data_IF_785864510523
#
_entry.id   IF_785864510523
#
_cell.length_a   1.000
_cell.length_b   1.000
_cell.length_c   1.000
_cell.angle_alpha   90.00
_cell.angle_beta   90.00
_cell.angle_gamma   90.00
#
_symmetry.space_group_name_H-M   'P 1'
#
loop_
_entity.id
_entity.type
_entity.pdbx_description
1 polymer ?
#
# COMPACT_ATOMS: atom_id res chain seq x y z
N UNK A 1 5.80 -8.69 -13.06
CA UNK A 1 6.15 -8.32 -11.68
C UNK A 1 4.95 -7.82 -11.32
N UNK A 2 4.47 -9.53 -10.47
CA UNK A 2 3.16 -8.64 -9.28
C UNK A 2 3.65 -8.50 -8.16
N UNK A 3 4.07 -6.99 -7.94
CA UNK A 3 4.34 -6.68 -6.53
C UNK A 3 2.86 -6.89 -5.75
N UNK A 4 3.20 -7.28 -4.46
CA UNK A 4 1.78 -7.47 -4.10
C UNK A 4 1.10 -5.74 -3.46
N UNK A 5 2.21 -4.86 -3.46
CA UNK A 5 1.55 -3.58 -3.08
C UNK A 5 1.62 -2.85 -4.59
N UNK A 6 2.10 -3.33 -5.24
CA UNK A 6 1.92 -2.29 -6.33
C UNK A 6 1.56 -2.70 -7.61
N UNK A 7 -0.09 -2.34 -7.78
CA UNK A 7 -0.41 -3.06 -9.13
C UNK A 7 -0.39 -2.08 -10.10
N UNK A 8 0.79 -2.26 -10.88
CA UNK A 8 1.39 -2.16 -12.29
C UNK A 8 0.26 -2.41 -12.83
N UNK A 9 -0.71 -1.07 -13.73
CA UNK A 9 -1.50 -0.91 -14.85
C UNK A 9 -1.36 -1.79 -15.74
N UNK A 10 -2.14 -2.68 -15.65
CA UNK A 10 -2.21 -3.42 -17.22
C UNK A 10 -3.43 -2.31 -18.26
N UNK A 11 -3.09 -1.11 -18.44
CA UNK A 11 -3.69 -0.80 -19.75
C UNK A 11 -3.15 -0.31 -21.14
N UNK A 12 -3.85 -1.84 -21.50
CA UNK A 12 -3.18 -1.33 -22.75
C UNK A 12 -2.85 -0.18 -23.49
N UNK A 13 -4.22 0.21 -23.42
CA UNK A 13 -4.36 2.21 -23.90
C UNK A 13 -3.66 3.36 -23.63
N UNK A 14 -2.90 2.84 -21.90
CA UNK A 14 -2.49 4.06 -21.51
C UNK A 14 -0.99 4.54 -22.60
N UNK A 15 -0.49 3.12 -22.67
CA UNK A 15 0.87 2.78 -23.54
C UNK A 15 0.52 3.78 -24.74
N UNK A 16 -0.72 4.30 -25.34
CA UNK A 16 -1.43 5.18 -26.54
C UNK A 16 -1.20 6.53 -26.41
N UNK A 17 -2.22 6.61 -25.03
CA UNK A 17 -1.79 7.94 -24.36
C UNK A 17 -0.69 8.68 -23.84
N UNK A 18 0.26 7.84 -23.28
CA UNK A 18 1.83 8.42 -22.62
C UNK A 18 2.11 8.98 -24.48
N UNK A 19 2.06 8.08 -25.45
CA UNK A 19 2.80 8.58 -26.82
C UNK A 19 2.35 10.06 -27.41
N UNK A 20 0.76 10.80 -26.72
CA UNK A 20 0.42 12.11 -27.23
C UNK A 20 0.58 12.76 -26.55
N UNK A 21 1.30 12.68 -25.29
CA UNK A 21 1.25 13.97 -24.29
C UNK A 21 2.85 14.80 -24.91
N UNK A 22 2.53 16.04 -24.13
CA UNK A 22 3.30 17.37 -24.63
C UNK A 22 4.66 17.28 -24.15
N UNK A 23 5.40 18.66 -25.20
CA UNK A 23 6.88 18.64 -24.64
C UNK A 23 7.05 18.41 -22.98
N UNK A 24 6.29 19.06 -22.34
CA UNK A 24 6.47 19.39 -20.90
C UNK A 24 6.37 18.02 -20.21
N UNK A 25 5.81 17.02 -20.60
CA UNK A 25 5.49 15.58 -20.12
C UNK A 25 7.28 14.78 -20.33
N UNK A 26 7.38 15.17 -21.39
CA UNK A 26 9.04 14.26 -21.80
C UNK A 26 9.52 14.64 -21.21
N UNK A 27 9.92 16.38 -20.78
CA UNK A 27 10.68 17.12 -19.84
C UNK A 27 10.69 16.23 -18.22
N UNK A 28 9.55 16.13 -18.14
CA UNK A 28 9.23 15.73 -16.37
C UNK A 28 9.99 13.91 -16.60
N UNK A 29 9.44 13.20 -17.39
CA UNK A 29 10.05 11.93 -18.02
C UNK A 29 11.80 11.57 -17.92
N UNK A 30 11.97 12.89 -18.82
CA UNK A 30 13.63 12.79 -18.57
C UNK A 30 14.40 13.52 -17.69
N UNK A 31 13.52 14.04 -16.25
CA UNK A 31 13.97 14.46 -15.24
C UNK A 31 14.02 13.49 -14.43
N UNK A 32 12.36 12.65 -14.36
CA UNK A 32 12.52 11.32 -13.16
C UNK A 32 14.02 10.78 -13.71
N UNK A 33 14.19 10.05 -15.21
CA UNK A 33 15.63 9.48 -15.46
C UNK A 33 16.95 9.50 -15.08
N UNK A 34 17.07 11.20 -15.03
CA UNK A 34 18.25 11.85 -14.75
C UNK A 34 18.17 12.02 -13.21
N UNK A 35 17.16 12.02 -12.39
CA UNK A 35 16.96 11.41 -10.35
C UNK A 35 17.42 10.25 -10.25
N UNK A 36 17.10 9.35 -11.12
CA UNK A 36 17.18 7.40 -10.80
C UNK A 36 18.18 7.51 -11.23
N UNK A 37 19.32 7.93 -11.94
CA UNK A 37 20.55 8.02 -12.45
C UNK A 37 21.42 8.63 -11.45
N UNK A 38 21.43 9.71 -11.42
CA UNK A 38 21.83 10.02 -9.74
C UNK A 38 21.85 9.90 -8.41
N UNK A 39 20.80 9.13 -8.15
CA UNK A 39 20.34 7.91 -6.84
C UNK A 39 21.25 6.77 -6.56
N UNK A 40 21.88 6.41 -7.75
CA UNK A 40 22.20 5.00 -7.75
C UNK A 40 23.84 4.98 -7.12
N UNK A 41 23.91 6.01 -6.46
CA UNK A 41 25.54 6.08 -5.95
C UNK A 41 25.90 5.61 -4.44
N UNK A 42 24.51 5.40 -3.84
CA UNK A 42 24.64 5.16 -2.15
C UNK A 42 23.33 4.42 -2.01
N UNK A 43 23.17 3.31 -2.84
CA UNK A 43 21.70 2.40 -2.39
C UNK A 43 22.95 0.79 -2.15
N UNK A 44 23.66 0.65 -3.05
CA UNK A 44 24.38 -0.48 -2.62
C UNK A 44 24.65 -1.59 -1.55
N UNK A 45 24.41 -0.90 -0.32
CA UNK A 45 24.46 -1.53 1.07
C UNK A 45 23.15 -1.55 1.53
N UNK A 46 21.68 -1.20 1.40
CA UNK A 46 20.33 -1.03 0.99
C UNK A 46 19.29 -2.14 1.18
N UNK A 47 18.81 -2.51 1.82
CA UNK A 47 17.76 -3.73 1.44
C UNK A 47 16.55 -3.64 2.10
N UNK A 48 15.64 -4.39 1.59
CA UNK A 48 14.15 -3.99 2.52
C UNK A 48 14.03 -5.98 3.01
N UNK A 49 12.89 -6.24 3.67
CA UNK A 49 12.02 -6.81 4.04
C UNK A 49 10.35 -6.87 3.66
N UNK A 50 10.00 -7.86 3.20
CA UNK A 50 8.46 -7.78 3.28
C UNK A 50 7.73 -8.92 3.78
N UNK A 51 7.05 -8.80 5.09
CA UNK A 51 6.37 -10.08 5.21
C UNK A 51 5.00 -9.87 4.55
N UNK A 52 4.60 -11.14 4.62
CA UNK A 52 3.04 -11.04 3.91
C UNK A 52 2.43 -12.02 5.26
N UNK A 53 1.38 -11.44 5.32
CA UNK A 53 0.19 -11.86 6.82
C UNK A 53 -0.98 -12.21 5.65
N UNK A 54 -1.41 -13.67 5.41
CA UNK A 54 -2.07 -13.78 4.53
C UNK A 54 -3.70 -14.13 5.16
N UNK A 55 -3.90 -12.91 5.94
CA UNK A 55 -4.93 -13.42 6.59
C UNK A 55 -5.97 -12.08 6.67
N UNK A 56 -7.58 -11.90 6.68
CA UNK A 56 -8.36 -11.44 6.30
C UNK A 56 -9.49 -11.92 7.34
N UNK A 57 -10.44 -10.20 8.07
CA UNK A 57 -11.56 -10.60 8.23
C UNK A 57 -12.58 -11.18 7.20
N UNK A 58 -12.32 -10.28 6.59
CA UNK A 58 -13.38 -10.61 5.33
C UNK A 58 -12.98 -10.30 3.75
N UNK A 59 -13.79 -10.97 2.71
CA UNK A 59 -12.89 -10.57 1.34
C UNK A 59 -13.76 -9.77 0.58
N UNK A 60 -12.61 -8.95 0.56
CA UNK A 60 -13.35 -7.57 -0.40
C UNK A 60 -13.54 -8.20 -2.24
N UNK A 61 -14.25 -7.30 -2.49
CA UNK A 61 -15.13 -8.00 -4.16
C UNK A 61 -14.08 -7.44 -5.06
N UNK A 62 -13.16 -6.73 -5.07
CA UNK A 62 -11.98 -6.19 -6.16
C UNK A 62 -10.84 -7.19 -5.88
N UNK A 63 -10.69 -7.62 -4.76
CA UNK A 63 -9.34 -7.89 -4.24
C UNK A 63 -8.65 -9.36 -5.02
N UNK A 64 -7.97 -9.62 -5.26
CA UNK A 64 -6.84 -10.76 -6.44
C UNK A 64 -5.54 -10.89 -5.53
N UNK A 65 -5.52 -10.47 -4.49
CA UNK A 65 -4.21 -11.22 -3.14
C UNK A 65 -4.36 -12.60 -3.18
N UNK A 66 -3.66 -12.74 -2.28
CA UNK A 66 -2.94 -14.03 -1.66
C UNK A 66 -3.55 -14.09 -0.28
N UNK A 67 -4.77 -14.20 0.09
CA UNK A 67 -5.18 -14.07 1.48
C UNK A 67 -6.14 -15.22 2.19
N UNK A 68 -6.97 -15.30 2.97
CA UNK A 68 -7.49 -16.56 3.77
C UNK A 68 -8.29 -15.52 4.31
N UNK A 69 -9.83 -16.11 4.72
CA UNK A 69 -10.73 -15.49 5.63
C UNK A 69 -10.39 -16.76 6.85
N UNK A 70 -10.40 -17.77 6.92
CA UNK A 70 -10.19 -19.04 7.87
C UNK A 70 -8.65 -18.54 8.27
N UNK A 71 -8.85 -18.20 9.67
CA UNK A 71 -7.91 -17.63 10.73
C UNK A 71 -6.91 -18.87 11.31
N UNK A 72 -7.91 -20.01 11.55
CA UNK A 72 -7.68 -21.01 12.31
C UNK A 72 -6.39 -21.81 12.23
N UNK A 73 -5.44 -21.62 11.61
CA UNK A 73 -3.42 -21.73 11.12
C UNK A 73 -2.98 -20.12 10.96
N UNK A 74 -3.57 -19.15 11.72
CA UNK A 74 -2.65 -17.72 11.83
C UNK A 74 -1.23 -18.53 12.79
N UNK A 75 -1.59 -18.39 13.88
CA UNK A 75 -0.32 -18.54 14.96
C UNK A 75 0.57 -19.85 14.15
N UNK A 76 0.30 -20.95 13.36
CA UNK A 76 1.15 -21.72 12.54
C UNK A 76 1.49 -21.12 11.33
N UNK A 77 1.01 -20.20 10.67
CA UNK A 77 1.83 -19.16 9.74
C UNK A 77 2.76 -18.49 10.76
N UNK A 78 2.60 -17.47 11.11
CA UNK A 78 3.34 -16.83 12.18
C UNK A 78 4.81 -17.34 12.48
N UNK A 79 4.69 -18.79 12.82
CA UNK A 79 5.62 -19.61 12.94
C UNK A 79 6.63 -19.79 12.12
N UNK A 80 5.91 -20.36 10.80
CA UNK A 80 7.15 -20.52 9.70
C UNK A 80 7.07 -19.21 8.96
N UNK A 81 6.47 -18.31 8.81
CA UNK A 81 7.49 -16.93 8.79
C UNK A 81 8.57 -16.87 9.70
N UNK A 82 8.79 -16.99 10.45
CA UNK A 82 10.15 -16.95 11.66
C UNK A 82 10.71 -17.70 11.34
N UNK A 83 10.51 -18.91 10.54
CA UNK A 83 11.34 -19.95 10.53
C UNK A 83 11.73 -19.51 9.15
N UNK A 84 11.05 -18.97 8.08
CA UNK A 84 11.69 -18.79 6.58
C UNK A 84 12.93 -17.66 6.91
N UNK A 85 12.75 -16.61 8.16
CA UNK A 85 13.16 -15.59 7.84
C UNK A 85 14.70 -16.02 8.54
N UNK A 86 14.89 -16.77 9.88
CA UNK A 86 15.73 -17.36 9.94
C UNK A 86 16.79 -18.20 8.94
N UNK A 87 15.66 -18.94 7.64
CA UNK A 87 16.75 -20.23 7.09
C UNK A 87 17.16 -19.08 5.69
N UNK A 88 16.61 -17.72 5.33
CA UNK A 88 16.99 -17.05 4.12
C UNK A 88 17.94 -16.09 4.42
N UNK A 89 18.91 -15.76 6.06
CA UNK A 89 19.83 -14.93 6.20
C UNK A 89 20.34 -14.79 5.27
N UNK A 90 21.01 -15.58 4.22
CA UNK A 90 22.02 -15.00 3.03
C UNK A 90 21.32 -14.38 1.85
N UNK A 91 20.54 -14.43 2.13
CA UNK A 91 19.58 -13.78 0.76
C UNK A 91 20.20 -12.85 -0.10
N UNK A 92 19.99 -11.82 1.44
CA UNK A 92 20.40 -10.42 0.97
C UNK A 92 21.84 -10.42 1.56
N UNK A 93 22.78 -10.99 1.61
CA UNK A 93 23.96 -11.00 1.33
C UNK A 93 24.90 -10.18 2.40
N UNK A 94 24.48 -10.21 3.49
CA UNK A 94 25.00 -8.99 4.73
C UNK A 94 24.40 -7.80 4.66
N UNK A 95 23.78 -6.91 3.68
CA UNK A 95 23.07 -5.84 3.25
C UNK A 95 21.98 -5.12 4.88
N UNK A 96 22.06 -3.82 5.18
CA UNK A 96 21.27 -3.44 6.11
C UNK A 96 20.07 -3.15 5.68
N UNK A 97 18.89 -3.58 6.40
CA UNK A 97 17.93 -3.23 5.94
C UNK A 97 17.30 -1.72 6.24
N UNK A 98 16.59 -0.98 5.78
CA UNK A 98 16.53 0.38 5.78
C UNK A 98 14.63 -0.09 5.74
N UNK A 99 13.84 -0.90 5.52
CA UNK A 99 12.57 -0.69 5.33
C UNK A 99 11.95 -2.07 6.24
N UNK A 100 11.02 -2.97 6.67
CA UNK A 100 10.29 -3.58 7.17
C UNK A 100 9.08 -3.35 7.11
N UNK A 101 8.27 -4.49 6.07
CA UNK A 101 7.08 -3.96 5.27
C UNK A 101 6.33 -5.60 5.91
N UNK A 102 5.00 -5.02 6.69
CA UNK A 102 4.27 -6.49 6.48
C UNK A 102 3.09 -5.75 6.00
N UNK A 103 2.57 -6.84 5.13
CA UNK A 103 1.50 -6.46 4.22
C UNK A 103 0.80 -7.81 3.81
N UNK A 104 0.01 -7.29 2.81
CA UNK A 104 -0.93 -8.56 1.97
C UNK A 104 -2.35 -8.74 2.52
N UNK A 105 -2.91 -9.56 3.02
CA UNK A 105 -4.33 -9.72 3.23
C UNK A 105 -4.99 -8.20 4.71
N UNK A 106 -4.28 -8.53 5.75
CA UNK A 106 -4.51 -7.82 6.67
C UNK A 106 -3.56 -7.72 8.02
N UNK A 107 -2.59 -7.10 7.70
CA UNK A 107 -1.16 -7.42 8.93
C UNK A 107 -1.55 -7.03 10.41
N UNK A 108 -2.56 -5.54 10.24
CA UNK A 108 -3.08 -5.42 11.88
C UNK A 108 -4.00 -6.45 12.67
N UNK A 109 -4.36 -7.76 11.65
CA UNK A 109 -5.31 -8.77 13.33
C UNK A 109 -3.94 -9.43 13.49
N UNK A 110 -2.59 -9.13 13.34
CA UNK A 110 -1.45 -10.10 14.29
C UNK A 110 -1.69 -9.24 15.62
N UNK A 111 -1.90 -10.52 16.79
CA UNK A 111 -1.66 -10.27 18.19
C UNK A 111 -0.09 -9.07 18.33
N UNK A 112 0.32 -9.09 19.59
CA UNK A 112 1.16 -8.46 20.27
C UNK A 112 2.21 -8.84 20.00
N UNK A 113 2.08 -10.42 20.55
CA UNK A 113 3.25 -11.77 20.26
C UNK A 113 3.22 -12.05 19.28
N UNK A 114 2.51 -12.38 18.26
CA UNK A 114 2.49 -12.34 16.85
C UNK A 114 3.51 -11.61 16.09
N UNK A 115 3.42 -10.14 15.73
CA UNK A 115 3.97 -9.18 16.09
C UNK A 115 5.64 -8.81 16.41
N UNK A 116 6.01 -8.74 17.77
CA UNK A 116 6.58 -9.27 18.33
C UNK A 116 7.69 -10.69 18.20
N UNK A 117 7.53 -11.16 17.95
CA UNK A 117 8.45 -12.69 17.40
C UNK A 117 8.84 -12.52 16.46
N UNK A 118 7.64 -11.77 15.38
CA UNK A 118 8.32 -11.65 13.46
C UNK A 118 9.57 -10.55 13.81
N UNK A 119 9.67 -9.78 14.64
CA UNK A 119 10.25 -8.52 14.61
C UNK A 119 11.49 -8.79 14.95
N UNK A 120 11.30 -9.76 16.56
CA UNK A 120 12.80 -10.25 16.93
C UNK A 120 13.72 -11.48 16.24
N UNK A 121 13.19 -11.79 15.24
CA UNK A 121 13.43 -13.22 14.30
C UNK A 121 14.11 -12.06 13.15
N UNK A 122 13.43 -10.92 12.73
CA UNK A 122 14.34 -10.07 12.06
C UNK A 122 15.31 -9.01 12.35
N UNK A 123 15.69 -8.61 13.53
CA UNK A 123 16.33 -8.40 14.49
C UNK A 123 17.70 -8.99 15.00
N UNK A 124 17.23 -10.23 15.34
CA UNK A 124 18.24 -11.47 15.03
C UNK A 124 18.42 -11.90 14.36
N UNK A 125 18.33 -11.74 13.23
CA UNK A 125 18.94 -12.50 11.83
C UNK A 125 19.36 -11.62 10.76
N UNK A 126 19.37 -10.09 11.02
CA UNK A 126 19.50 -9.15 9.93
C UNK A 126 20.11 -7.93 10.39
N UNK A 127 21.15 -7.30 9.69
CA UNK A 127 21.51 -5.69 10.04
C UNK A 127 20.49 -4.75 9.87
N UNK A 128 20.26 -4.25 10.61
CA UNK A 128 18.86 -3.04 10.77
C UNK A 128 19.50 -1.93 10.90
N UNK A 129 19.10 -0.88 10.24
CA UNK A 129 19.85 0.22 9.90
C UNK A 129 18.84 0.88 11.43
N UNK A 130 19.78 1.85 11.93
CA UNK A 130 19.31 2.79 13.39
C UNK A 130 18.15 3.23 13.23
N UNK A 131 17.62 3.88 12.01
CA UNK A 131 16.24 4.28 11.72
C UNK A 131 15.49 3.85 10.61
N UNK A 132 14.62 2.16 10.95
CA UNK A 132 14.55 1.54 9.61
C UNK A 132 12.88 2.24 9.48
N UNK A 133 12.18 2.25 8.14
CA UNK A 133 10.97 2.54 7.79
C UNK A 133 10.22 1.04 8.51
N UNK A 134 9.06 1.14 9.70
CA UNK A 134 8.53 -0.60 9.77
C UNK A 134 7.24 -0.04 9.60
N UNK A 135 6.43 -0.07 8.33
CA UNK A 135 5.77 -0.21 7.73
C UNK A 135 4.47 -1.37 7.93
N UNK A 136 3.31 -0.91 8.52
CA UNK A 136 2.27 -2.47 8.45
C UNK A 136 0.79 -1.62 7.90
N UNK A 137 0.18 -2.76 6.78
CA UNK A 137 -0.31 -2.25 6.48
C UNK A 137 -2.02 -2.64 7.22
N UNK A 138 -3.11 -1.67 7.50
CA UNK A 138 -4.41 -2.04 8.22
C UNK A 138 -5.39 -1.24 7.94
N UNK A 139 -6.93 -2.47 8.14
CA UNK A 139 -8.11 -1.75 8.08
C UNK A 139 -8.29 -0.83 9.46
N UNK A 140 -9.29 0.10 8.74
CA UNK A 140 -9.63 1.29 9.54
C UNK A 140 -10.71 0.27 10.82
N UNK A 141 -11.47 -1.00 10.72
CA UNK A 141 -12.12 -1.21 11.90
C UNK A 141 -10.82 -2.04 12.74
N UNK A 142 -9.56 -2.55 12.65
CA UNK A 142 -8.30 -2.41 13.64
C UNK A 142 -7.78 -2.25 14.48
N UNK A 143 -8.03 -0.97 14.12
CA UNK A 143 -7.59 0.72 14.46
C UNK A 143 -8.11 1.31 15.78
N UNK A 144 -8.15 0.52 16.59
CA UNK A 144 -8.43 1.07 18.17
C UNK A 144 -7.20 1.57 19.14
N UNK A 145 -7.86 2.94 19.42
CA UNK A 145 -6.74 3.30 20.62
C UNK A 145 -5.90 2.41 21.10
N UNK A 146 -6.07 1.67 21.88
CA UNK A 146 -5.29 0.53 21.90
C UNK A 146 -4.19 -0.34 21.16
N UNK A 147 -5.35 -0.64 20.16
CA UNK A 147 -4.38 -1.36 19.22
C UNK A 147 -2.96 -0.43 18.37
N UNK A 148 -3.05 1.04 17.92
CA UNK A 148 -2.94 1.93 18.15
C UNK A 148 -1.75 1.93 18.96
N UNK A 149 -1.81 2.21 20.25
CA UNK A 149 -0.77 2.02 21.05
C UNK A 149 0.16 1.12 20.93
N UNK A 150 -0.37 -0.08 20.94
CA UNK A 150 0.58 -1.55 21.10
C UNK A 150 1.10 -0.93 19.95
N UNK A 151 0.92 -0.96 18.72
CA UNK A 151 1.91 -1.25 17.49
C UNK A 151 2.60 -0.18 17.87
N UNK A 152 2.55 1.11 18.07
CA UNK A 152 3.72 2.15 18.00
C UNK A 152 4.77 1.01 19.19
N UNK A 153 3.95 0.64 20.33
CA UNK A 153 4.98 0.53 21.47
C UNK A 153 5.81 -1.27 20.99
N UNK A 154 5.57 -1.87 19.61
CA UNK A 154 6.05 -2.57 19.27
C UNK A 154 7.28 -2.40 18.07
N UNK A 155 7.30 -0.68 18.02
CA UNK A 155 8.27 -0.32 16.91
C UNK A 155 7.31 0.04 15.26
N UNK A 156 6.13 -0.31 15.51
CA UNK A 156 5.74 0.36 13.97
C UNK A 156 5.81 1.96 13.94
N UNK A 157 6.55 2.43 12.75
CA UNK A 157 6.67 3.79 12.86
C UNK A 157 5.74 4.63 11.54
N UNK A 158 5.18 3.22 10.76
CA UNK A 158 4.38 3.94 9.51
C UNK A 158 3.36 3.10 9.57
N UNK A 159 2.30 3.85 9.50
CA UNK A 159 0.79 3.00 9.02
C UNK A 159 0.49 2.90 7.45
N UNK A 160 -0.13 1.67 6.59
CA UNK A 160 -0.55 1.93 5.34
C UNK A 160 -1.95 1.64 5.61
N UNK A 161 -3.25 2.45 5.45
CA UNK A 161 -4.47 2.16 6.23
C UNK A 161 -5.65 2.65 5.08
N UNK A 162 -6.04 0.98 4.35
CA UNK A 162 -6.87 1.06 3.73
C UNK A 162 -8.49 1.20 3.93
N UNK A 163 -8.11 2.71 3.51
CA UNK A 163 -9.64 3.49 3.88
C UNK A 163 -10.66 3.37 2.65
N UNK A 164 -9.98 3.06 1.16
CA UNK A 164 -10.51 2.95 -0.25
C UNK A 164 -12.12 4.04 -0.24
N UNK A 165 -12.82 4.69 0.68
CA UNK A 165 -13.73 5.94 0.38
C UNK A 165 -14.26 6.35 1.70
N UNK A 166 -14.49 7.22 1.89
CA UNK A 166 -15.19 7.88 3.01
C UNK A 166 -16.76 7.74 2.75
N UNK A 167 -17.34 7.30 2.02
CA UNK A 167 -18.78 6.89 0.80
C UNK A 167 -19.03 5.70 1.42
N UNK A 168 -20.25 5.31 2.66
CA UNK A 168 -20.64 4.17 2.73
C UNK A 168 -21.00 3.66 2.37
N UNK A 169 -22.19 3.80 1.19
CA UNK A 169 -22.24 2.82 -0.40
C UNK A 169 -21.16 2.06 -1.15
N UNK A 170 -19.93 2.97 -1.05
CA UNK A 170 -18.67 2.44 -1.85
C UNK A 170 -18.06 1.68 -1.03
N UNK A 171 -18.28 2.36 0.38
CA UNK A 171 -18.03 0.48 1.12
C UNK A 171 -18.18 -0.35 1.09
N UNK A 172 -20.01 -0.49 0.98
CA UNK A 172 -20.77 -1.67 0.98
C UNK A 172 -20.40 -2.18 -0.39
N UNK A 173 -20.47 -2.09 -1.45
CA UNK A 173 -20.26 -2.12 -2.86
C UNK A 173 -18.51 -2.56 -2.98
N UNK A 174 -17.83 -2.39 -2.51
CA UNK A 174 -16.36 -2.63 -2.19
C UNK A 174 -16.43 -4.08 -1.30
N UNK A 175 -17.43 -4.75 -0.56
CA UNK A 175 -17.75 -5.63 0.75
C UNK A 175 -16.49 -5.22 1.61
N UNK A 176 -16.19 -4.05 1.92
CA UNK A 176 -15.28 -3.37 3.33
C UNK A 176 -15.96 -3.80 4.43
N UNK A 177 -15.26 -4.10 5.73
CA UNK A 177 -15.77 -4.57 7.15
C UNK A 177 -15.83 -3.12 7.34
N UNK A 178 -15.03 -1.96 7.65
CA UNK A 178 -15.29 -0.81 7.85
C UNK A 178 -16.12 0.05 7.41
N UNK A 179 -16.81 1.20 8.43
CA UNK A 179 -17.75 2.45 8.19
C UNK A 179 -16.48 3.56 7.55
N UNK A 180 -17.58 4.26 7.02
CA UNK A 180 -16.68 6.05 7.22
C UNK A 180 -16.63 6.53 8.34
N UNK A 181 -17.52 6.25 9.43
CA UNK A 181 -17.03 6.77 10.55
C UNK A 181 -15.50 5.94 11.23
N UNK A 182 -15.79 4.81 10.90
CA UNK A 182 -14.41 4.09 11.34
C UNK A 182 -13.24 4.94 10.59
N UNK A 183 -13.13 4.68 8.99
CA UNK A 183 -12.20 5.33 8.27
C UNK A 183 -11.69 6.92 8.41
N UNK A 184 -12.45 7.77 9.32
CA UNK A 184 -12.43 8.50 9.46
C UNK A 184 -11.77 8.90 11.17
N UNK A 185 -11.94 8.21 11.39
CA UNK A 185 -11.50 8.37 13.27
C UNK A 185 -10.18 7.47 13.41
N UNK A 186 -9.89 6.51 12.99
CA UNK A 186 -8.50 5.94 12.55
C UNK A 186 -7.41 6.32 12.24
N UNK A 187 -7.42 7.46 11.59
CA UNK A 187 -6.88 8.72 11.02
C UNK A 187 -6.45 9.49 12.44
N UNK A 188 -7.74 9.96 12.85
CA UNK A 188 -7.42 10.72 14.02
C UNK A 188 -6.59 10.74 15.29
N UNK A 189 -7.17 9.27 15.39
CA UNK A 189 -6.78 8.67 16.40
C UNK A 189 -5.20 8.13 16.63
N UNK A 190 -4.59 7.73 14.85
CA UNK A 190 -3.57 7.43 14.77
C UNK A 190 -2.28 9.12 15.59
N UNK A 191 -2.99 9.85 14.68
CA UNK A 191 -2.37 11.61 14.95
C UNK A 191 -2.29 11.55 16.19
N UNK A 192 -3.47 11.73 17.24
CA UNK A 192 -3.19 11.91 18.26
C UNK A 192 -2.69 11.12 19.41
N UNK A 193 -2.14 9.87 19.03
CA UNK A 193 -1.19 9.01 19.81
C UNK A 193 0.38 9.32 18.88
N UNK A 194 0.84 10.63 18.29
CA UNK A 194 2.13 10.52 17.20
C UNK A 194 2.31 9.99 16.51
N UNK A 195 1.65 8.75 15.98
CA UNK A 195 2.17 8.13 14.97
C UNK A 195 1.36 8.64 13.58
N UNK A 196 2.28 10.02 13.40
CA UNK A 196 1.95 10.91 12.16
C UNK A 196 2.35 10.46 10.86
N UNK A 197 3.59 9.25 10.51
CA UNK A 197 3.65 8.65 9.34
C UNK A 197 2.19 7.59 8.62
N UNK A 198 1.32 8.28 8.14
CA UNK A 198 0.39 7.33 7.57
C UNK A 198 0.28 7.36 5.99
N UNK A 199 -0.34 6.68 5.36
CA UNK A 199 -0.59 6.28 4.46
C UNK A 199 -2.22 6.26 4.63
N UNK A 200 -3.00 6.67 3.63
CA UNK A 200 -4.61 6.54 3.04
C UNK A 200 -4.45 5.99 2.03
N UNK A 201 -5.10 4.83 1.47
CA UNK A 201 -5.30 4.47 0.29
C UNK A 201 -7.04 4.51 -0.01
N UNK A 202 -6.89 4.90 -1.56
CA UNK A 202 -8.35 5.37 -1.84
C UNK A 202 -8.28 4.82 -3.04
N UNK A 203 -9.27 4.65 -3.16
CA UNK A 203 -10.00 3.61 -4.74
C UNK A 203 -10.63 5.02 -5.64
N UNK A 204 -10.50 5.14 -6.62
CA UNK A 204 -11.21 6.21 -7.63
C UNK A 204 -11.29 5.33 -8.69
N UNK A 205 -12.44 5.33 -9.76
CA UNK A 205 -13.42 5.10 -10.51
C UNK A 205 -14.14 3.83 -10.14
N UNK A 206 -14.91 3.97 -8.96
CA UNK A 206 -15.70 3.46 -8.20
C UNK A 206 -17.20 3.79 -8.94
N UNK A 207 -18.10 2.90 -9.60
CA UNK A 207 -19.04 3.50 -10.12
C UNK A 207 -20.23 4.30 -9.39
N UNK A 208 -20.06 5.79 -10.10
CA UNK A 208 -21.08 6.54 -9.66
C UNK A 208 -21.65 7.71 -10.65
N UNK A 209 -22.83 7.62 -10.84
CA UNK A 209 -23.19 8.79 -11.78
C UNK A 209 -22.58 10.09 -12.04
N UNK A 210 -22.11 10.67 -11.16
CA UNK A 210 -20.99 11.83 -11.13
C UNK A 210 -19.96 11.73 -9.99
N UNK A 211 -18.93 12.80 -10.15
CA UNK A 211 -17.43 12.54 -9.49
C UNK A 211 -18.11 13.49 -8.08
N UNK A 212 -18.86 13.67 -8.10
CA UNK A 212 -19.00 14.32 -6.58
C UNK A 212 -18.60 13.60 -5.21
N UNK A 213 -18.85 12.07 -4.87
CA UNK A 213 -18.21 11.72 -4.05
C UNK A 213 -17.05 11.20 -3.87
N UNK A 214 -16.31 11.03 -5.20
CA UNK A 214 -14.89 11.72 -5.53
C UNK A 214 -13.97 12.52 -4.88
N UNK A 215 -15.06 13.63 -5.32
CA UNK A 215 -14.60 15.06 -4.49
C UNK A 215 -14.56 14.96 -3.05
N UNK A 216 -15.80 14.53 -2.77
CA UNK A 216 -15.84 14.35 -1.19
C UNK A 216 -15.08 13.71 -0.64
N UNK A 217 -14.45 12.48 -0.94
CA UNK A 217 -13.33 11.69 -0.38
C UNK A 217 -12.16 12.36 -0.76
N UNK A 218 -11.78 12.87 -1.87
CA UNK A 218 -10.39 13.95 -1.79
C UNK A 218 -10.38 15.20 -0.74
N UNK A 219 -11.68 15.88 -0.55
CA UNK A 219 -11.89 16.87 0.25
C UNK A 219 -11.67 16.36 1.79
N UNK A 220 -12.00 15.06 1.90
CA UNK A 220 -12.31 14.14 3.37
C UNK A 220 -10.85 14.16 3.68
N UNK A 221 -10.12 13.72 2.84
CA UNK A 221 -8.44 13.35 2.76
C UNK A 221 -7.53 14.48 3.05
N UNK A 222 -7.83 15.77 2.27
CA UNK A 222 -6.76 16.99 2.39
C UNK A 222 -7.35 17.60 3.83
N UNK A 223 -8.71 17.17 4.61
CA UNK A 223 -9.16 17.56 6.14
C UNK A 223 -8.35 16.80 7.21
N UNK A 224 -8.21 15.35 6.71
CA UNK A 224 -7.54 14.69 7.50
C UNK A 224 -6.08 15.01 7.56
N UNK A 225 -5.61 15.39 6.19
CA UNK A 225 -3.93 15.81 6.42
C UNK A 225 -2.85 15.09 6.78
N UNK A 226 -3.09 13.47 5.98
CA UNK A 226 -2.09 12.62 6.08
C UNK A 226 -1.27 12.80 5.65
N UNK A 227 0.18 12.43 6.01
CA UNK A 227 1.39 12.96 4.48
C UNK A 227 1.96 12.00 3.38
N UNK A 228 0.90 10.69 3.16
CA UNK A 228 1.23 10.12 2.49
C UNK A 228 -0.08 9.71 1.68
N UNK A 229 -0.89 9.77 0.62
CA UNK A 229 -1.61 9.05 0.09
C UNK A 229 -1.43 8.33 -1.14
N UNK A 230 -2.14 6.54 -1.19
CA UNK A 230 -1.97 6.04 -1.89
C UNK A 230 -3.29 5.71 -2.81
N UNK A 231 -3.21 6.17 -4.01
CA UNK A 231 -4.78 6.19 -4.83
C UNK A 231 -4.18 5.07 -6.12
N UNK A 232 -5.63 4.50 -6.25
CA UNK A 232 -5.35 3.25 -7.12
C UNK A 232 -7.11 3.19 -8.33
N UNK A 233 -6.89 3.12 -8.88
CA UNK A 233 -8.07 3.08 -9.96
C UNK A 233 -8.66 1.44 -9.99
N UNK A 234 -10.02 1.62 -9.21
CA UNK A 234 -10.89 0.23 -9.38
C UNK A 234 -10.10 -0.30 -10.11
N UNK A 235 -9.69 -1.75 -10.34
CA UNK A 235 -9.47 -2.77 -11.29
C UNK A 235 -10.24 -4.12 -11.05
N UNK A 236 -10.79 -4.70 -12.34
CA UNK A 236 -12.20 -5.85 -12.32
C UNK A 236 -10.67 -7.24 -12.55
N UNK A 237 -10.11 -7.29 -11.47
CA UNK A 237 -9.59 -9.10 -12.03
C UNK A 237 -11.07 -10.04 -11.85
N UNK A 238 -10.16 -10.85 -12.78
CA UNK A 238 -10.87 -11.89 -13.49
C UNK A 238 -10.90 -12.90 -12.26
N UNK A 239 -10.33 -13.53 -11.29
CA UNK A 239 -10.29 -13.88 -10.39
C UNK A 239 -11.62 -13.37 -8.72
N UNK A 240 -11.88 -12.16 -9.49
CA UNK A 240 -12.16 -11.52 -8.05
C UNK A 240 -13.70 -12.02 -7.89
N UNK A 241 -14.88 -11.42 -6.99
CA UNK A 241 -16.27 -11.10 -7.09
C UNK A 241 -16.60 -10.44 -8.32
N UNK A 242 -15.92 -9.12 -8.26
CA UNK A 242 -16.19 -8.58 -9.34
C UNK A 242 -15.84 -8.57 -10.85
N UNK A 243 -14.99 -10.02 -11.19
CA UNK A 243 -14.71 -10.16 -11.95
C UNK A 243 -15.84 -11.49 -12.83
N UNK A 244 -16.27 -11.92 -11.89
CA UNK A 244 -17.52 -13.12 -12.27
C UNK A 244 -18.76 -12.11 -12.64
N UNK A 245 -18.85 -11.00 -12.02
CA UNK A 245 -19.93 -10.58 -11.92
C UNK A 245 -19.59 -9.69 -13.17
N UNK A 246 -18.76 -8.96 -13.51
CA UNK A 246 -18.56 -8.36 -14.66
C UNK A 246 -18.84 -10.23 -15.93
N UNK A 247 -18.31 -10.56 -16.12
CA UNK A 247 -18.41 -11.89 -16.60
C UNK A 247 -19.64 -12.40 -16.85
N UNK A 248 -21.08 -12.33 -16.23
CA UNK A 248 -22.01 -12.42 -15.63
C UNK A 248 -22.92 -11.18 -16.24
N UNK A 249 -22.28 -9.90 -16.62
CA UNK A 249 -23.26 -8.73 -16.91
C UNK A 249 -23.85 -8.09 -15.92
N UNK A 250 -23.66 -8.54 -14.50
CA UNK A 250 -24.21 -7.77 -13.26
C UNK A 250 -23.71 -6.71 -12.72
N UNK A 251 -22.91 -5.76 -13.05
CA UNK A 251 -21.53 -4.98 -13.18
C UNK A 251 -21.46 -4.43 -14.63
N UNK A 252 -20.93 -3.26 -15.02
CA UNK A 252 -20.82 -2.66 -16.15
C UNK A 252 -18.89 -3.22 -15.91
N UNK A 253 -18.26 -2.73 -17.08
CA UNK A 253 -16.47 -2.73 -17.06
C UNK A 253 -16.73 -0.94 -16.37
N UNK A 254 -15.26 -0.92 -15.72
CA UNK A 254 -14.54 0.26 -15.36
C UNK A 254 -14.87 1.20 -17.04
N UNK A 255 -15.41 2.53 -16.58
CA UNK A 255 -15.50 3.16 -17.57
C UNK A 255 -13.94 4.33 -17.96
N UNK A 256 -13.35 4.13 -19.08
CA UNK A 256 -12.15 5.16 -18.69
C UNK A 256 -11.83 6.46 -18.59
N UNK A 257 -13.18 6.57 -19.60
CA UNK A 257 -13.29 8.34 -18.87
C UNK A 257 -13.40 8.87 -17.88
N UNK A 258 -14.21 8.09 -17.17
CA UNK A 258 -14.82 8.50 -15.88
C UNK A 258 -13.14 8.42 -15.04
N UNK A 259 -12.79 6.99 -15.15
CA UNK A 259 -11.65 6.89 -14.63
C UNK A 259 -10.49 8.05 -14.68
N UNK A 260 -10.26 8.40 -16.31
CA UNK A 260 -9.10 9.44 -16.17
C UNK A 260 -9.88 11.07 -15.87
N UNK A 261 -11.21 11.07 -15.79
CA UNK A 261 -10.88 12.57 -14.81
C UNK A 261 -11.11 12.27 -13.55
N UNK A 262 -11.23 11.51 -13.24
CA UNK A 262 -10.77 11.41 -11.51
C UNK A 262 -9.71 11.00 -11.12
N UNK A 263 -8.70 10.66 -12.04
CA UNK A 263 -7.44 10.63 -12.41
C UNK A 263 -7.15 12.53 -12.29
N UNK A 264 -7.63 13.12 -12.80
CA UNK A 264 -7.04 14.30 -13.25
C UNK A 264 -7.17 15.44 -12.04
N UNK A 265 -8.64 15.09 -11.50
CA UNK A 265 -8.67 15.27 -10.25
C UNK A 265 -8.31 15.26 -9.14
N UNK A 266 -8.06 14.36 -8.91
CA UNK A 266 -6.69 13.35 -8.03
C UNK A 266 -5.72 14.30 -8.06
N UNK A 267 -5.02 14.95 -9.25
CA UNK A 267 -3.51 14.82 -9.46
C UNK A 267 -3.56 16.56 -9.07
N UNK A 268 -4.45 17.51 -9.74
CA UNK A 268 -4.65 18.31 -9.66
C UNK A 268 -5.00 19.05 -8.08
N UNK A 269 -5.82 17.90 -7.11
CA UNK A 269 -6.09 18.14 -5.68
C UNK A 269 -5.19 18.16 -5.05
N UNK A 270 -3.86 17.34 -5.30
CA UNK A 270 -3.37 16.81 -4.15
C UNK A 270 -1.86 17.56 -4.44
N UNK A 271 -1.42 18.29 -5.56
CA UNK A 271 -0.87 19.25 -6.05
C UNK A 271 -1.45 20.71 -5.56
N UNK A 272 -2.34 21.12 -5.64
CA UNK A 272 -2.78 22.30 -4.74
C UNK A 272 -2.39 22.19 -3.41
N UNK A 273 -2.62 21.24 -2.52
CA UNK A 273 -2.58 20.80 -1.13
C UNK A 273 -0.66 20.26 -1.01
N UNK A 274 0.15 21.02 -2.18
CA UNK A 274 1.80 20.39 -1.78
C UNK A 274 1.88 18.81 -1.61
N UNK A 275 1.40 18.34 -2.35
CA UNK A 275 1.54 17.03 -2.08
C UNK A 275 2.25 16.79 -3.82
N UNK A 276 3.28 15.87 -3.58
CA UNK A 276 4.27 15.64 -4.63
C UNK A 276 3.52 14.10 -5.44
N UNK A 277 3.74 14.01 -6.77
CA UNK A 277 3.42 12.42 -7.13
C UNK A 277 4.80 12.26 -7.35
N UNK A 278 5.17 10.97 -6.39
CA UNK A 278 6.83 10.30 -6.64
C UNK A 278 6.32 9.18 -7.58
N UNK A 279 5.42 8.38 -7.30
CA UNK A 279 5.02 7.40 -8.59
C UNK A 279 3.70 7.21 -9.31
N UNK A 280 3.44 6.08 -9.79
CA UNK A 280 2.19 6.51 -10.14
C UNK A 280 0.95 6.16 -9.48
N UNK A 281 1.20 5.81 -8.12
CA UNK A 281 -0.06 5.60 -7.64
C UNK A 281 0.10 6.18 -6.07
N UNK A 282 0.96 6.64 -5.83
CA UNK A 282 1.22 7.57 -4.65
C UNK A 282 1.94 8.86 -4.60
N UNK A 283 1.65 9.65 -4.03
CA UNK A 283 1.53 10.89 -3.65
C UNK A 283 1.89 11.27 -1.85
N UNK A 284 2.65 12.24 -2.00
CA UNK A 284 3.19 12.47 -0.30
C UNK A 284 3.24 13.92 0.00
N UNK A 285 3.50 14.51 1.23
CA UNK A 285 4.64 15.66 0.91
C UNK A 285 5.80 15.54 1.39
N UNK A 286 6.31 16.67 0.70
CA UNK A 286 8.38 16.30 0.84
C UNK A 286 8.76 15.56 1.80
N UNK A 287 9.28 14.68 1.38
CA UNK A 287 10.27 13.75 2.40
C UNK A 287 9.21 12.65 3.27
N UNK A 288 8.17 12.86 3.07
CA UNK A 288 7.06 11.50 3.42
C UNK A 288 7.18 10.05 2.47
N UNK A 289 7.65 10.04 1.36
CA UNK A 289 7.62 8.64 0.58
C UNK A 289 8.07 7.91 1.10
N UNK A 290 7.34 6.75 0.74
CA UNK A 290 7.75 5.32 1.69
C UNK A 290 8.67 4.78 1.07
N UNK A 291 9.52 4.25 2.21
CA UNK A 291 11.28 4.14 2.15
C UNK A 291 11.32 2.70 0.96
N UNK A 292 10.00 1.37 1.58
CA UNK A 292 9.83 0.14 1.35
C UNK A 292 9.45 0.22 -0.18
N UNK A 293 8.62 1.61 -0.79
CA UNK A 293 7.61 1.34 -2.19
C UNK A 293 8.48 2.05 -3.09
N UNK A 294 9.87 3.02 -2.71
CA UNK A 294 10.42 3.43 -3.24
C UNK A 294 11.63 2.55 -3.67
N UNK A 295 11.85 1.97 -2.46
CA UNK A 295 12.89 0.48 -2.88
C UNK A 295 12.54 -0.25 -4.32
N UNK A 296 11.36 -0.55 -4.44
CA UNK A 296 10.96 -1.20 -6.15
C UNK A 296 11.51 -0.55 -6.89
N UNK A 297 10.91 0.67 -7.10
CA UNK A 297 11.50 1.41 -8.08
C UNK A 297 12.99 1.73 -8.54
N UNK A 298 13.85 1.72 -7.46
CA UNK A 298 15.23 1.96 -7.04
C UNK A 298 15.98 0.63 -7.55
N UNK A 299 15.33 -0.40 -7.67
CA UNK A 299 16.06 -1.83 -7.45
C UNK A 299 16.52 -2.19 -6.57
N UNK A 300 16.65 -1.39 -5.22
CA UNK A 300 16.97 -2.04 -4.11
C UNK A 300 16.32 -3.59 -3.34
N UNK A 301 17.44 -4.63 -3.33
CA UNK A 301 17.19 -5.24 -2.98
C UNK A 301 16.28 -6.13 -1.38
N UNK A 302 15.85 -7.05 -1.86
CA UNK A 302 14.54 -7.02 -1.09
C UNK A 302 14.32 -8.27 -1.16
N UNK A 303 13.69 -8.82 0.30
CA UNK A 303 13.89 -10.63 1.07
C UNK A 303 11.87 -10.40 0.95
N UNK A 304 11.00 -11.32 0.22
CA UNK A 304 9.72 -11.39 0.72
C UNK A 304 10.25 -12.77 1.30
N UNK A 305 8.98 -12.63 2.92
CA UNK A 305 8.23 -14.06 3.26
C UNK A 305 7.02 -14.67 3.59
N UNK A 306 7.14 -15.23 3.66
CA UNK A 306 5.32 -15.59 3.80
C UNK A 306 4.70 -16.26 2.24
N UNK A 307 3.34 -16.85 2.62
CA UNK A 307 2.74 -17.10 1.24
C UNK A 307 2.61 -16.11 0.22
N UNK A 308 3.08 -16.00 -1.02
CA UNK A 308 2.64 -15.12 -2.07
C UNK A 308 3.79 -14.24 -2.26
N UNK A 309 4.68 -14.06 -0.76
CA UNK A 309 5.60 -13.12 -1.71
C UNK A 309 6.70 -13.51 -2.35
N UNK A 310 6.92 -12.17 -2.46
CA UNK A 310 8.31 -11.96 -3.79
C UNK A 310 9.91 -11.82 -3.67
N UNK A 311 10.73 -11.67 -3.97
CA UNK A 311 11.52 -11.38 -3.13
C UNK A 311 12.68 -10.46 -4.56
N UNK A 312 13.73 -10.14 -4.48
CA UNK A 312 14.47 -9.30 -5.54
C UNK A 312 16.24 -9.65 -4.83
N UNK A 313 17.14 -9.94 -6.25
CA UNK A 313 17.95 -10.36 -5.85
C UNK A 313 19.41 -9.47 -6.12
N UNK A 314 18.54 -8.28 -7.40
CA UNK A 314 19.22 -7.71 -8.26
C UNK A 314 19.40 -8.19 -9.89
N UNK A 315 19.08 -9.83 -9.84
CA UNK A 315 18.96 -10.32 -11.36
C UNK A 315 17.47 -10.11 -12.17
#
# INVERSE_FOLDING_TARGET
FKCSSVQVFKCSKLHEYVNTLTPEYIKIKNYIYTIIGYLRTNTDDLAGIYIHIPFCKQACYYCDFHFSTNQQRKADMVRAITWELALQTEYLSGQTLNSIYFGGGTPSLLTEQELSSLLEAVYAHYSVSVNPEITLEANPDDLSREKLRMLKKAGINRLSIGIQSFYEPHLRYLNRAHSAEEARSCVQHAQDIGLDNLSIDLIYAIPHPNHSVWQADLATAMELAPPHISSYCLTIEEKTVFGRWLRHQKIPPVDESFAATQFDLLVSTLAAADYEQYEVSNFCQPGWESKHNSNYWKNVLYLGVGPGAHSFDGN
#
